data_IF_301033081843
#
_entry.id   IF_301033081843
#
_cell.length_a   1.000
_cell.length_b   1.000
_cell.length_c   1.000
_cell.angle_alpha   90.00
_cell.angle_beta   90.00
_cell.angle_gamma   90.00
#
_symmetry.space_group_name_H-M   'P 1'
#
loop_
_entity.id
_entity.type
_entity.pdbx_description
1 polymer ?
#
# COMPACT_ATOMS: atom_id res chain seq x y z
N UNK A 1 -5.69 25.36 -30.98
CA UNK A 1 -5.31 25.86 -29.57
C UNK A 1 -6.28 25.62 -28.49
N UNK A 2 -7.27 25.85 -28.61
CA UNK A 2 -8.36 25.53 -26.98
C UNK A 2 -8.07 23.87 -26.71
N UNK A 3 -8.09 23.23 -27.65
CA UNK A 3 -7.84 21.50 -26.86
C UNK A 3 -6.70 21.35 -26.25
N UNK A 4 -5.83 21.82 -26.68
CA UNK A 4 -3.90 22.00 -26.13
C UNK A 4 -4.17 22.44 -24.65
N UNK A 5 -4.83 23.46 -24.76
CA UNK A 5 -5.12 24.11 -23.72
C UNK A 5 -5.67 23.37 -22.42
N UNK A 6 -6.99 22.56 -23.26
CA UNK A 6 -7.66 21.80 -21.70
C UNK A 6 -6.89 20.23 -22.12
N UNK A 7 -5.89 20.15 -22.99
CA UNK A 7 -5.17 19.00 -22.32
C UNK A 7 -3.90 19.03 -21.39
N UNK A 8 -3.34 20.25 -21.59
CA UNK A 8 -2.25 20.78 -20.11
C UNK A 8 -3.17 21.24 -18.92
N UNK A 9 -4.65 21.55 -19.23
CA UNK A 9 -4.64 21.90 -17.71
C UNK A 9 -5.72 20.53 -17.32
N UNK A 10 -5.73 19.29 -18.18
CA UNK A 10 -6.66 18.37 -17.38
C UNK A 10 -5.51 17.59 -16.95
N UNK A 11 -4.51 17.39 -17.77
CA UNK A 11 -3.00 16.87 -16.76
C UNK A 11 -2.17 17.99 -15.64
N UNK A 12 -2.45 19.34 -15.60
CA UNK A 12 -2.24 19.85 -14.08
C UNK A 12 -3.48 19.17 -13.13
N UNK A 13 -4.79 19.55 -13.69
CA UNK A 13 -5.49 18.76 -12.56
C UNK A 13 -4.91 17.44 -12.46
N UNK A 14 -4.84 16.63 -12.92
CA UNK A 14 -4.17 15.16 -12.85
C UNK A 14 -3.02 14.98 -12.20
N UNK A 15 -1.89 16.24 -12.17
CA UNK A 15 -0.55 16.19 -11.25
C UNK A 15 -1.04 16.78 -9.87
N UNK A 16 -2.30 18.04 -9.85
CA UNK A 16 -2.72 18.40 -8.33
C UNK A 16 -3.45 16.70 -7.91
N UNK A 17 -4.37 16.04 -8.43
CA UNK A 17 -4.78 15.22 -8.11
C UNK A 17 -3.93 13.81 -7.25
N UNK A 18 -3.05 13.61 -8.27
CA UNK A 18 -1.92 13.02 -8.09
C UNK A 18 -1.05 13.41 -6.26
N UNK A 19 -0.97 14.29 -6.29
CA UNK A 19 -0.52 15.79 -5.06
C UNK A 19 -0.92 15.98 -4.14
N UNK A 20 -2.15 16.03 -4.21
CA UNK A 20 -3.40 16.35 -3.00
C UNK A 20 -3.96 15.40 -2.27
N UNK A 21 -3.87 14.14 -3.19
CA UNK A 21 -4.02 12.90 -2.20
C UNK A 21 -3.18 12.85 -1.69
N UNK A 22 -3.11 13.00 -0.35
CA UNK A 22 -1.93 12.66 0.27
C UNK A 22 -1.28 11.43 0.81
N UNK A 23 -1.50 10.62 0.25
CA UNK A 23 -1.16 9.11 0.32
C UNK A 23 -1.03 7.98 -0.77
N UNK A 24 0.28 8.42 -1.14
CA UNK A 24 0.68 7.34 -1.81
C UNK A 24 0.37 7.51 -3.26
N UNK A 25 1.41 7.61 -4.98
CA UNK A 25 0.68 7.45 -5.67
C UNK A 25 0.08 6.19 -6.57
N UNK A 26 -0.67 6.05 -6.44
CA UNK A 26 -2.27 5.24 -6.63
C UNK A 26 -2.01 4.85 -8.24
N UNK A 27 -1.92 3.45 -8.39
CA UNK A 27 -1.72 2.96 -9.89
C UNK A 27 -3.43 3.42 -10.32
N UNK A 28 -4.39 2.94 -9.62
CA UNK A 28 -5.68 3.32 -9.79
C UNK A 28 -5.99 4.70 -10.46
N UNK A 29 -5.57 5.88 -10.10
CA UNK A 29 -5.34 7.32 -10.25
C UNK A 29 -4.78 7.29 -11.87
N UNK A 30 -3.80 6.45 -11.93
CA UNK A 30 -2.88 6.82 -13.27
C UNK A 30 -3.79 5.77 -14.34
N UNK A 31 -4.49 4.89 -14.10
CA UNK A 31 -5.37 4.30 -15.29
C UNK A 31 -6.18 4.93 -15.15
N UNK A 32 -6.90 5.50 -14.45
CA UNK A 32 -8.20 6.15 -15.01
C UNK A 32 -7.97 7.45 -16.16
N UNK A 33 -6.96 8.16 -15.79
CA UNK A 33 -6.15 9.55 -16.92
C UNK A 33 -5.29 8.66 -17.76
N UNK A 34 -5.00 7.44 -18.26
CA UNK A 34 -4.27 7.01 -19.39
C UNK A 34 -4.19 8.06 -20.63
N UNK A 35 -5.50 8.19 -21.45
CA UNK A 35 -5.54 8.81 -22.32
C UNK A 35 -5.21 10.85 -22.01
N UNK A 36 -5.06 11.22 -21.02
CA UNK A 36 -4.87 12.40 -20.80
C UNK A 36 -3.28 12.46 -20.77
N UNK A 37 -2.52 11.34 -19.84
CA UNK A 37 -1.22 11.44 -19.63
C UNK A 37 -0.64 11.20 -20.89
N UNK A 38 -1.03 10.43 -21.90
CA UNK A 38 -0.89 10.31 -23.62
C UNK A 38 -0.61 11.49 -24.09
N UNK A 39 -2.17 12.70 -24.06
CA UNK A 39 -2.34 13.62 -24.47
C UNK A 39 -1.32 14.65 -24.28
N UNK A 40 -0.92 14.46 -23.25
CA UNK A 40 0.64 15.34 -22.56
C UNK A 40 2.38 15.17 -23.37
N UNK A 41 1.96 13.79 -23.39
CA UNK A 41 3.27 13.34 -24.52
C UNK A 41 2.94 13.80 -25.55
N UNK A 42 1.98 13.72 -26.58
CA UNK A 42 1.86 13.90 -27.96
C UNK A 42 2.07 15.47 -27.92
N UNK A 43 1.30 16.48 -26.74
CA UNK A 43 1.29 18.31 -26.65
C UNK A 43 2.86 18.10 -26.84
N UNK A 44 3.55 17.67 -26.21
CA UNK A 44 4.91 18.12 -25.85
C UNK A 44 5.82 17.73 -27.30
N UNK A 45 5.23 16.90 -27.75
CA UNK A 45 6.26 16.41 -28.91
C UNK A 45 5.84 17.47 -29.83
N UNK A 46 3.98 17.96 -29.75
CA UNK A 46 4.14 18.99 -31.04
C UNK A 46 4.43 20.48 -31.02
N UNK A 47 4.80 20.99 -29.21
CA UNK A 47 5.85 22.13 -28.82
C UNK A 47 6.87 22.01 -30.03
N UNK A 48 7.89 20.75 -29.33
CA UNK A 48 9.39 20.56 -29.55
C UNK A 48 9.02 20.93 -31.22
N UNK A 49 8.49 20.29 -32.13
CA UNK A 49 8.33 20.12 -33.26
C UNK A 49 8.13 21.69 -34.27
N UNK A 50 6.96 22.20 -33.66
CA UNK A 50 6.91 23.68 -33.88
C UNK A 50 7.85 24.98 -33.49
N UNK A 51 8.53 24.61 -32.52
CA UNK A 51 9.33 25.74 -31.87
C UNK A 51 9.00 26.44 -31.13
N UNK A 52 9.82 27.07 -29.94
CA UNK A 52 9.06 28.30 -28.46
C UNK A 52 8.25 29.22 -29.82
N UNK A 53 6.78 29.19 -29.21
CA UNK A 53 6.29 30.54 -29.47
C UNK A 53 6.38 31.57 -29.07
N UNK A 54 6.94 32.67 -30.23
CA UNK A 54 7.42 33.85 -30.12
C UNK A 54 6.61 34.85 -28.94
N UNK A 55 5.66 34.34 -28.67
CA UNK A 55 5.00 35.20 -27.51
C UNK A 55 4.38 34.39 -26.08
N UNK A 56 4.14 35.57 -25.38
CA UNK A 56 3.99 35.09 -23.99
C UNK A 56 2.59 33.80 -24.33
N UNK A 57 2.31 32.73 -24.69
CA UNK A 57 1.70 31.48 -24.21
C UNK A 57 1.03 31.49 -23.10
N UNK A 58 -0.32 31.54 -23.03
CA UNK A 58 -0.76 30.87 -21.17
C UNK A 58 -0.20 29.11 -20.90
N UNK A 59 -0.04 28.93 -22.56
CA UNK A 59 0.21 27.26 -22.27
C UNK A 59 1.34 27.01 -21.49
N UNK A 60 2.76 28.02 -21.76
CA UNK A 60 4.19 28.20 -21.52
C UNK A 60 3.81 28.20 -19.51
N UNK A 61 2.87 29.00 -19.17
CA UNK A 61 2.93 29.32 -17.82
C UNK A 61 2.12 27.96 -17.05
N UNK A 62 1.27 27.27 -17.71
CA UNK A 62 0.86 25.73 -17.05
C UNK A 62 1.74 25.09 -17.35
N UNK A 63 2.85 24.88 -18.33
CA UNK A 63 3.89 24.10 -18.28
C UNK A 63 4.44 24.35 -17.06
N UNK A 64 5.47 25.19 -16.65
CA UNK A 64 5.87 26.02 -15.39
C UNK A 64 5.09 25.28 -13.98
N UNK A 65 3.69 25.69 -13.80
CA UNK A 65 2.75 24.61 -12.86
C UNK A 65 3.13 23.45 -13.13
N UNK A 66 3.13 22.57 -13.75
CA UNK A 66 2.46 21.46 -14.25
C UNK A 66 4.45 20.73 -14.01
N UNK A 67 5.28 21.49 -14.54
CA UNK A 67 6.99 20.96 -13.82
C UNK A 67 7.18 20.79 -12.30
N UNK A 68 6.73 22.02 -11.97
CA UNK A 68 6.91 22.47 -9.95
C UNK A 68 6.41 20.83 -9.24
N UNK A 69 4.89 20.29 -9.89
CA UNK A 69 3.72 19.66 -9.88
C UNK A 69 4.53 18.15 -9.95
N UNK A 70 5.06 17.69 -11.08
CA UNK A 70 6.00 16.65 -11.08
C UNK A 70 7.55 16.43 -10.31
N UNK A 71 7.92 17.67 -10.00
CA UNK A 71 9.13 17.65 -9.31
C UNK A 71 8.29 17.31 -7.53
N UNK A 72 7.51 18.02 -7.23
CA UNK A 72 6.88 17.79 -5.72
C UNK A 72 6.26 15.95 -5.97
N UNK A 73 5.76 15.31 -6.90
CA UNK A 73 5.88 14.26 -7.24
C UNK A 73 6.97 13.10 -7.14
N UNK A 74 8.09 13.55 -7.99
CA UNK A 74 9.19 12.69 -8.03
C UNK A 74 10.08 12.62 -6.70
N UNK A 75 9.73 14.02 -5.61
CA UNK A 75 10.01 13.38 -4.17
C UNK A 75 9.05 13.00 -3.37
N UNK A 76 8.08 12.96 -3.11
CA UNK A 76 7.26 11.93 -2.53
C UNK A 76 7.56 10.61 -3.12
N UNK A 77 8.19 10.57 -4.51
CA UNK A 77 8.31 8.93 -4.63
C UNK A 77 9.62 8.99 -4.36
N UNK A 78 10.66 9.26 -4.38
CA UNK A 78 11.75 8.81 -3.63
C UNK A 78 11.93 8.53 -2.15
N UNK A 79 10.98 9.52 -0.93
CA UNK A 79 10.37 9.02 0.14
C UNK A 79 10.09 7.59 0.18
N UNK A 80 9.37 7.10 -0.53
CA UNK A 80 8.90 5.71 -0.66
C UNK A 80 10.44 4.53 -1.08
N UNK A 81 10.37 4.98 -1.86
CA UNK A 81 12.18 4.37 -2.50
C UNK A 81 13.23 4.30 -1.28
N UNK A 82 13.24 5.01 -0.03
CA UNK A 82 14.37 5.33 0.55
C UNK A 82 13.65 4.59 1.85
N UNK A 83 11.68 4.29 2.23
CA UNK A 83 11.25 3.09 2.69
C UNK A 83 11.79 2.00 2.48
N UNK A 84 11.67 1.38 1.23
CA UNK A 84 11.69 0.42 0.38
C UNK A 84 13.61 -0.01 0.85
N UNK A 85 14.50 0.85 0.75
CA UNK A 85 16.18 0.69 0.87
C UNK A 85 16.17 0.84 2.36
N UNK A 86 15.56 1.30 3.48
CA UNK A 86 15.97 1.33 4.63
C UNK A 86 15.24 -0.31 5.42
N UNK A 87 14.27 -1.16 4.93
CA UNK A 87 14.46 -2.01 5.43
C UNK A 87 15.29 -3.50 4.65
N UNK A 88 16.15 -2.93 3.89
CA UNK A 88 17.02 -3.32 2.69
C UNK A 88 18.25 -3.42 2.81
N UNK A 89 19.03 -3.47 4.15
CA UNK A 89 20.26 -3.27 4.50
C UNK A 89 20.98 -4.63 3.56
N UNK A 90 20.25 -5.43 3.09
CA UNK A 90 20.47 -6.75 1.94
C UNK A 90 19.26 -6.75 1.04
N UNK A 91 19.30 -5.78 -0.13
CA UNK A 91 19.74 -6.50 -1.35
C UNK A 91 19.38 -5.21 -1.96
N UNK A 92 20.66 -5.07 -3.05
CA UNK A 92 20.40 -4.40 -4.38
C UNK A 92 19.40 -4.04 -5.50
N UNK A 93 18.72 -5.25 -5.23
CA UNK A 93 17.57 -5.38 -6.68
C UNK A 93 16.30 -4.30 -6.61
N UNK A 94 15.66 -3.56 -5.62
CA UNK A 94 14.86 -2.42 -5.45
C UNK A 94 15.73 -1.02 -6.29
N UNK A 95 16.74 -0.63 -5.93
CA UNK A 95 17.57 0.02 -6.46
C UNK A 95 17.47 0.38 -7.49
N UNK A 96 17.82 -0.17 -8.48
CA UNK A 96 17.60 -0.48 -9.82
C UNK A 96 16.41 -0.31 -10.45
N UNK A 97 15.65 -0.76 -9.94
CA UNK A 97 13.59 -0.11 -10.72
C UNK A 97 14.18 1.65 -9.99
N UNK A 98 14.26 1.69 -8.71
CA UNK A 98 14.28 3.03 -8.21
C UNK A 98 14.76 3.98 -9.11
N UNK A 99 16.24 3.63 -9.52
CA UNK A 99 16.82 4.43 -9.72
C UNK A 99 16.59 4.63 -11.36
N UNK A 100 16.31 3.56 -12.34
CA UNK A 100 15.39 3.86 -13.30
C UNK A 100 14.98 4.68 -13.35
N UNK A 101 13.37 4.33 -12.52
CA UNK A 101 12.17 5.01 -12.34
C UNK A 101 12.49 7.13 -12.12
N UNK A 102 13.57 7.40 -11.50
CA UNK A 102 13.79 8.09 -10.91
C UNK A 102 14.53 9.17 -12.39
N UNK A 103 15.25 8.44 -12.69
CA UNK A 103 16.29 8.86 -14.04
C UNK A 103 15.35 9.37 -15.01
N UNK A 104 14.27 8.46 -15.39
CA UNK A 104 13.49 8.49 -16.60
C UNK A 104 12.53 9.46 -16.50
N UNK A 105 12.14 9.94 -15.08
CA UNK A 105 11.12 10.68 -14.61
C UNK A 105 11.63 12.41 -14.84
N UNK A 106 12.99 12.36 -13.99
CA UNK A 106 13.85 13.57 -14.87
C UNK A 106 14.14 14.02 -16.15
N UNK A 107 14.28 13.07 -16.84
CA UNK A 107 14.31 13.34 -18.09
C UNK A 107 12.96 13.56 -19.10
N UNK A 108 12.09 12.71 -18.31
CA UNK A 108 10.62 13.48 -18.69
C UNK A 108 10.26 14.81 -18.30
N UNK A 109 10.49 14.83 -17.07
CA UNK A 109 10.53 16.38 -16.56
C UNK A 109 10.98 17.44 -17.42
N UNK A 110 12.52 17.49 -17.84
CA UNK A 110 12.93 18.20 -18.61
C UNK A 110 12.62 18.49 -20.31
N UNK A 111 12.00 17.59 -20.74
CA UNK A 111 11.04 17.49 -21.96
C UNK A 111 9.84 18.73 -21.49
N UNK A 112 9.53 18.72 -20.44
CA UNK A 112 8.07 19.41 -19.94
C UNK A 112 8.91 21.16 -19.84
N UNK A 113 10.09 21.14 -18.72
CA UNK A 113 10.72 22.39 -18.28
C UNK A 113 11.48 23.21 -19.66
N UNK A 114 11.97 22.23 -20.16
CA UNK A 114 12.69 22.58 -21.37
C UNK A 114 12.52 22.19 -23.15
N UNK A 115 11.03 22.38 -23.28
CA UNK A 115 10.56 21.49 -24.40
C UNK A 115 11.62 21.88 -25.92
N UNK A 116 12.36 20.88 -26.35
CA UNK A 116 13.30 20.99 -27.11
C UNK A 116 13.73 19.80 -28.01
N UNK A 117 14.16 19.81 -29.35
CA UNK A 117 15.20 18.72 -29.62
C UNK A 117 15.56 18.04 -29.29
N UNK A 118 16.40 18.32 -28.27
CA UNK A 118 17.71 17.89 -27.48
C UNK A 118 17.30 17.37 -26.79
N UNK A 119 16.41 17.53 -25.66
CA UNK A 119 15.50 17.32 -24.29
C UNK A 119 15.17 16.17 -24.49
N UNK A 120 14.26 16.06 -25.72
CA UNK A 120 13.17 15.27 -26.51
C UNK A 120 14.03 13.74 -26.75
N UNK A 121 15.32 13.97 -27.13
CA UNK A 121 16.23 12.54 -27.78
C UNK A 121 17.08 12.09 -26.71
N UNK A 122 17.48 13.24 -25.83
CA UNK A 122 18.36 12.40 -24.37
C UNK A 122 16.84 11.28 -23.68
N UNK A 123 15.37 11.87 -23.78
CA UNK A 123 14.86 11.02 -23.09
C UNK A 123 14.68 9.84 -23.98
N UNK A 124 14.17 9.54 -25.29
CA UNK A 124 14.15 8.94 -25.65
C UNK A 124 15.67 7.89 -25.92
N UNK A 125 16.66 8.38 -25.82
CA UNK A 125 17.83 7.55 -25.64
C UNK A 125 17.66 6.50 -24.61
N UNK A 126 17.73 7.25 -23.55
CA UNK A 126 17.60 6.32 -21.77
C UNK A 126 16.35 5.54 -22.28
N UNK A 127 15.22 6.09 -22.46
CA UNK A 127 14.03 5.01 -22.68
C UNK A 127 13.94 3.75 -23.85
N UNK A 128 15.28 3.98 -24.65
CA UNK A 128 15.64 2.99 -25.37
C UNK A 128 16.72 2.18 -24.51
N UNK A 129 17.55 3.01 -24.15
CA UNK A 129 18.29 2.04 -23.01
C UNK A 129 17.31 1.02 -21.60
N UNK A 130 16.81 1.90 -21.19
CA UNK A 130 15.94 1.42 -19.93
C UNK A 130 14.32 1.64 -20.39
N UNK A 131 13.21 0.80 -20.86
CA UNK A 131 11.94 0.75 -21.48
C UNK A 131 11.16 0.21 -19.86
N UNK A 132 10.45 1.67 -19.51
CA UNK A 132 9.59 1.76 -18.73
C UNK A 132 8.90 0.79 -18.59
N UNK A 133 7.88 -0.12 -19.63
CA UNK A 133 7.47 -1.71 -19.74
C UNK A 133 8.40 -2.30 -19.05
N UNK A 134 9.55 -2.52 -19.76
CA UNK A 134 10.18 -3.47 -19.77
C UNK A 134 10.70 -3.69 -18.00
N UNK A 135 11.23 -2.78 -17.45
CA UNK A 135 11.57 -2.90 -16.31
C UNK A 135 10.13 -2.87 -14.95
N UNK A 136 8.77 -2.47 -15.73
CA UNK A 136 7.81 -2.82 -14.82
C UNK A 136 7.42 -3.72 -14.79
N UNK A 137 7.51 -4.93 -16.43
CA UNK A 137 7.23 -6.36 -16.20
C UNK A 137 8.39 -7.39 -15.49
N UNK A 138 9.75 -7.05 -15.62
CA UNK A 138 11.04 -7.16 -14.68
C UNK A 138 10.29 -6.94 -13.39
N UNK A 139 9.94 -6.16 -12.49
CA UNK A 139 9.75 -5.62 -11.32
C UNK A 139 8.54 -6.61 -10.55
N UNK A 140 7.52 -6.84 -11.47
CA UNK A 140 6.25 -7.57 -11.32
C UNK A 140 6.62 -8.89 -11.20
N UNK A 141 7.64 -9.56 -12.33
CA UNK A 141 8.07 -10.89 -12.30
C UNK A 141 8.44 -11.92 -11.21
N UNK A 142 9.25 -10.25 -10.65
CA UNK A 142 10.39 -10.81 -9.46
C UNK A 142 9.63 -10.80 -7.98
N UNK A 143 8.58 -9.77 -8.02
CA UNK A 143 7.11 -10.01 -7.13
C UNK A 143 6.81 -11.28 -6.91
N UNK A 144 6.68 -11.70 -8.00
CA UNK A 144 6.38 -13.46 -8.21
C UNK A 144 6.64 -14.32 -7.20
N UNK A 145 8.00 -14.28 -7.13
CA UNK A 145 8.92 -14.90 -6.78
C UNK A 145 8.97 -15.01 -4.78
N UNK A 146 8.75 -15.87 -4.35
CA UNK A 146 8.86 -15.64 -2.89
C UNK A 146 10.30 -14.88 -2.03
N UNK A 147 11.34 -15.29 -2.59
CA UNK A 147 12.34 -14.67 -2.25
C UNK A 147 13.23 -13.14 -2.67
N UNK A 148 11.63 -12.61 -3.59
CA UNK A 148 12.06 -11.70 -3.66
C UNK A 148 11.21 -10.64 -3.78
N UNK A 149 9.95 -11.13 -3.44
CA UNK A 149 9.41 -10.36 -2.97
C UNK A 149 9.12 -9.84 -1.42
N UNK A 150 8.87 -8.07 -1.01
CA UNK A 150 9.32 -7.98 -0.10
C UNK A 150 8.26 -7.66 0.74
N UNK A 151 7.12 -7.79 0.28
CA UNK A 151 5.35 -7.81 0.96
C UNK A 151 5.71 -9.30 1.77
N UNK A 152 5.93 -10.49 0.66
CA UNK A 152 6.11 -11.67 1.40
C UNK A 152 7.02 -12.00 2.70
N UNK A 153 8.16 -11.15 2.48
CA UNK A 153 9.73 -11.23 3.43
C UNK A 153 9.23 -10.58 4.68
N UNK A 154 8.51 -9.41 4.44
CA UNK A 154 8.29 -8.51 5.69
C UNK A 154 7.07 -9.29 6.80
N UNK A 155 6.13 -10.16 5.66
CA UNK A 155 4.74 -10.42 6.25
C UNK A 155 5.88 -11.83 7.22
N UNK A 156 6.38 -12.51 6.66
CA UNK A 156 7.24 -13.45 7.50
C UNK A 156 8.23 -13.20 8.39
N UNK A 157 8.78 -11.73 8.50
CA UNK A 157 9.25 -11.01 9.36
C UNK A 157 8.57 -10.66 10.40
N UNK A 158 7.40 -10.31 10.00
CA UNK A 158 6.40 -9.23 10.82
C UNK A 158 6.15 -10.43 12.20
N UNK A 159 5.94 -11.28 13.21
CA UNK A 159 5.55 -12.26 13.90
C UNK A 159 3.94 -12.12 14.28
N UNK A 160 3.50 -10.77 13.77
CA UNK A 160 2.03 -10.61 14.29
C UNK A 160 1.51 -10.49 13.00
N UNK A 161 1.87 -10.73 11.83
CA UNK A 161 0.93 -10.74 10.42
C UNK A 161 0.36 -9.57 10.14
N UNK A 162 0.79 -8.19 11.10
CA UNK A 162 -0.20 -7.21 10.57
C UNK A 162 -0.48 -6.90 9.72
N UNK A 163 -1.70 -5.78 9.47
CA UNK A 163 -2.67 -5.23 8.54
C UNK A 163 -1.38 -4.37 8.03
N UNK A 164 -1.49 -3.97 9.10
CA UNK A 164 -0.61 -2.61 8.66
C UNK A 164 0.98 -2.83 7.98
N UNK A 165 1.38 -4.11 8.58
CA UNK A 165 2.63 -4.37 7.61
C UNK A 165 2.42 -4.32 5.97
N UNK A 166 1.36 -5.72 6.00
CA UNK A 166 0.70 -5.93 4.36
C UNK A 166 0.44 -4.40 3.93
N UNK A 167 -0.31 -3.24 4.12
CA UNK A 167 -0.55 -2.66 3.78
C UNK A 167 0.31 -1.21 3.18
N UNK A 168 1.06 -1.66 4.32
CA UNK A 168 2.65 -0.96 3.98
C UNK A 168 3.37 -1.11 2.50
N UNK A 169 3.58 -2.29 2.82
CA UNK A 169 4.21 -2.62 1.43
C UNK A 169 3.53 -3.26 0.58
N UNK A 170 2.16 -3.33 0.08
CA UNK A 170 1.02 -3.19 -0.59
C UNK A 170 0.94 -1.65 -1.61
N UNK A 171 1.12 -1.15 -0.45
CA UNK A 171 1.01 1.06 -1.26
C UNK A 171 2.37 1.29 -1.75
N UNK A 172 3.75 0.57 -1.30
CA UNK A 172 4.57 0.62 -2.24
C UNK A 172 5.36 0.04 -3.20
N UNK A 173 4.51 -1.04 -3.39
CA UNK A 173 4.54 -1.82 -4.37
C UNK A 173 3.50 -1.14 -5.84
N UNK A 174 2.51 -0.41 -5.26
CA UNK A 174 1.27 0.23 -5.88
C UNK A 174 2.04 1.27 -6.65
N UNK A 175 2.70 2.40 -5.36
CA UNK A 175 3.18 3.46 -6.06
C UNK A 175 4.72 3.01 -7.01
N UNK A 176 5.19 2.11 -7.16
CA UNK A 176 6.53 2.22 -8.17
C UNK A 176 5.66 1.79 -9.55
N UNK A 177 5.00 0.80 -9.57
CA UNK A 177 3.92 0.12 -10.46
C UNK A 177 3.42 1.72 -11.34
N UNK A 178 2.82 2.47 -10.25
CA UNK A 178 2.07 3.68 -10.69
C UNK A 178 3.39 4.36 -11.56
N UNK A 179 4.78 4.42 -11.21
CA UNK A 179 5.62 5.37 -11.77
C UNK A 179 5.73 4.74 -12.93
N UNK A 180 6.00 3.47 -13.02
CA UNK A 180 6.65 3.18 -14.42
C UNK A 180 5.14 3.10 -15.55
N UNK A 181 3.73 3.14 -15.31
CA UNK A 181 2.80 3.03 -15.96
C UNK A 181 2.20 5.13 -16.36
N UNK A 182 2.82 5.22 -15.37
CA UNK A 182 3.04 7.44 -15.73
C UNK A 182 3.91 7.60 -16.93
N UNK A 183 5.42 7.09 -16.40
CA UNK A 183 6.22 7.42 -17.58
C UNK A 183 6.06 6.41 -19.02
N UNK A 184 5.54 5.04 -18.70
CA UNK A 184 5.29 4.43 -20.10
C UNK A 184 3.52 5.03 -20.75
N UNK A 185 2.82 5.44 -20.19
CA UNK A 185 2.07 6.09 -20.85
C UNK A 185 2.50 7.91 -21.50
N UNK A 186 3.13 8.56 -20.68
CA UNK A 186 3.59 9.63 -21.27
C UNK A 186 4.35 9.64 -22.55
N UNK A 187 5.22 8.60 -22.48
CA UNK A 187 6.33 7.82 -23.29
C UNK A 187 5.60 7.70 -24.67
N UNK A 188 4.34 7.14 -25.13
CA UNK A 188 3.49 6.54 -25.78
C UNK A 188 3.16 7.42 -26.69
N UNK A 189 2.37 8.67 -25.32
CA UNK A 189 2.17 9.78 -26.38
C UNK A 189 3.12 10.70 -27.49
N UNK A 190 3.99 10.82 -26.71
CA UNK A 190 5.39 11.42 -27.23
C UNK A 190 6.22 10.63 -28.78
N UNK A 191 6.17 9.60 -28.62
CA UNK A 191 6.68 8.41 -29.24
C UNK A 191 5.88 7.40 -30.30
N UNK A 192 4.93 7.32 -29.99
CA UNK A 192 4.11 5.77 -30.62
C UNK A 192 2.44 6.38 -30.61
N UNK A 193 2.69 7.36 -30.73
CA UNK A 193 1.20 8.10 -31.59
C UNK A 193 0.01 7.72 -30.79
N UNK A 194 0.41 7.45 -29.14
CA UNK A 194 -0.82 7.32 -28.68
C UNK A 194 -1.86 5.93 -29.05
N UNK A 195 -0.80 4.53 -29.69
CA UNK A 195 -1.47 3.66 -30.07
C UNK A 195 -1.40 2.86 -28.72
N UNK A 196 -1.08 3.25 -27.47
CA UNK A 196 -1.86 2.90 -25.84
C UNK A 196 -1.31 1.27 -25.85
N UNK A 197 -0.65 0.47 -26.74
CA UNK A 197 -0.16 -1.04 -26.83
C UNK A 197 1.05 -1.22 -25.17
N UNK A 198 1.39 -0.01 -25.12
CA UNK A 198 2.70 -0.53 -23.63
C UNK A 198 2.00 0.48 -22.60
N UNK A 199 1.27 0.78 -22.42
CA UNK A 199 0.29 1.01 -21.81
C UNK A 199 -0.92 -0.02 -20.75
N UNK A 200 -1.70 -0.15 -22.07
CA UNK A 200 -2.51 -0.78 -21.55
C UNK A 200 -2.25 -2.67 -21.34
N UNK A 201 -1.01 -2.90 -21.83
CA UNK A 201 -0.59 -4.25 -21.51
C UNK A 201 0.09 -4.44 -20.34
N UNK A 202 0.49 -3.15 -20.16
CA UNK A 202 0.79 -2.79 -18.32
C UNK A 202 0.28 -2.81 -17.04
N UNK A 203 -1.11 -2.24 -17.98
CA UNK A 203 -2.04 -2.19 -16.72
C UNK A 203 -3.13 -3.37 -16.11
N UNK A 204 -3.05 -3.81 -17.70
CA UNK A 204 -3.55 -5.81 -17.18
C UNK A 204 -2.46 -6.39 -16.38
N UNK A 205 -1.41 -6.25 -16.62
CA UNK A 205 -0.35 -7.30 -15.35
C UNK A 205 -0.17 -6.77 -13.78
N UNK A 206 -0.08 -5.01 -14.13
CA UNK A 206 -0.62 -4.36 -12.45
C UNK A 206 -2.39 -4.78 -12.27
N UNK A 207 -2.97 -5.10 -12.69
CA UNK A 207 -4.41 -5.95 -12.48
C UNK A 207 -4.53 -7.14 -12.11
N UNK A 208 -3.15 -8.21 -12.56
CA UNK A 208 -3.47 -9.35 -12.39
C UNK A 208 -2.79 -9.39 -11.42
N UNK A 209 -1.49 -8.71 -10.88
CA UNK A 209 -0.95 -8.74 -9.60
C UNK A 209 -1.60 -7.99 -8.40
N UNK A 210 -2.60 -7.01 -8.40
CA UNK A 210 -3.55 -6.69 -7.58
C UNK A 210 -4.01 -7.73 -6.99
N UNK A 211 -4.47 -8.78 -7.92
CA UNK A 211 -5.26 -9.87 -7.71
C UNK A 211 -4.91 -11.44 -6.95
N UNK A 212 -3.16 -11.15 -7.11
CA UNK A 212 -2.41 -12.30 -6.78
C UNK A 212 -1.91 -11.56 -5.27
N UNK A 213 -1.99 -10.34 -4.97
CA UNK A 213 -1.86 -9.45 -3.35
C UNK A 213 -3.24 -9.76 -2.74
N UNK A 214 -4.41 -9.77 -3.65
CA UNK A 214 -5.46 -9.91 -2.56
C UNK A 214 -5.60 -12.01 -2.55
N UNK A 215 -5.07 -12.22 -2.93
CA UNK A 215 -5.14 -13.76 -2.52
C UNK A 215 -3.86 -13.93 -1.38
N UNK A 216 -3.23 -13.50 -1.63
CA UNK A 216 -1.39 -13.13 -0.76
C UNK A 216 -2.50 -12.57 0.64
N UNK A 217 -3.41 -11.86 0.38
CA UNK A 217 -4.14 -10.87 1.90
C UNK A 217 -4.63 -12.17 2.42
N UNK A 218 -5.67 -12.78 1.78
CA UNK A 218 -6.35 -13.60 2.30
C UNK A 218 -5.76 -15.08 2.52
N UNK A 219 -4.38 -15.34 1.94
CA UNK A 219 -3.83 -16.57 2.87
C UNK A 219 -3.26 -16.20 4.18
N UNK A 220 -2.72 -14.96 4.57
CA UNK A 220 -2.24 -14.74 5.46
C UNK A 220 -3.81 -14.63 6.91
N UNK A 221 -4.28 -14.51 6.09
CA UNK A 221 -5.79 -14.26 7.47
C UNK A 221 -6.08 -15.63 7.76
N UNK A 222 -5.59 -17.08 7.34
CA UNK A 222 -5.12 -17.92 7.75
C UNK A 222 -4.76 -18.19 9.33
N UNK A 223 -5.82 -18.79 10.48
CA UNK A 223 -6.16 -18.39 11.51
C UNK A 223 -5.41 -18.52 12.65
N UNK A 224 -3.84 -19.63 12.19
CA UNK A 224 -2.88 -19.22 13.03
C UNK A 224 -1.66 -18.80 12.80
N UNK A 225 -2.22 -18.11 12.44
CA UNK A 225 -0.57 -17.19 11.29
C UNK A 225 -0.62 -15.61 12.57
N UNK A 226 0.41 -15.24 12.82
CA UNK A 226 0.25 -14.42 13.75
C UNK A 226 0.43 -14.48 14.85
N UNK A 227 -0.60 -15.75 15.42
CA UNK A 227 -0.81 -16.04 17.04
C UNK A 227 0.22 -16.56 17.61
N UNK A 228 1.50 -17.02 16.85
CA UNK A 228 2.34 -17.23 17.84
C UNK A 228 3.57 -16.20 18.38
N UNK A 229 3.04 -15.30 17.59
CA UNK A 229 3.68 -13.57 17.72
C UNK A 229 2.85 -12.96 19.02
N UNK A 230 1.47 -13.17 19.50
CA UNK A 230 0.80 -12.59 20.49
C UNK A 230 1.49 -12.49 21.97
N UNK A 231 2.09 -13.81 22.60
CA UNK A 231 2.53 -14.20 23.84
C UNK A 231 3.73 -12.78 23.73
N UNK A 232 4.54 -13.06 22.48
CA UNK A 232 5.65 -12.12 22.63
C UNK A 232 5.13 -10.78 22.84
N UNK A 233 4.08 -10.30 22.28
CA UNK A 233 3.45 -9.17 22.18
C UNK A 233 2.89 -8.91 23.56
N UNK A 234 2.31 -9.27 24.42
CA UNK A 234 2.02 -9.56 24.97
C UNK A 234 2.75 -9.02 26.44
N UNK A 235 3.99 -10.05 26.53
CA UNK A 235 5.23 -9.71 27.49
C UNK A 235 6.22 -8.51 27.05
N UNK A 236 6.40 -8.54 25.98
CA UNK A 236 6.84 -6.72 25.37
C UNK A 236 5.79 -5.21 26.41
N UNK A 237 4.22 -5.74 25.85
CA UNK A 237 3.55 -4.52 26.40
C UNK A 237 3.94 -4.52 28.12
N UNK A 238 3.64 -5.82 28.89
CA UNK A 238 4.04 -5.98 30.09
C UNK A 238 4.93 -5.27 30.57
N UNK A 239 5.81 -5.59 30.12
CA UNK A 239 7.51 -5.03 30.74
C UNK A 239 8.05 -3.50 29.87
N UNK A 240 7.54 -3.20 29.07
CA UNK A 240 7.95 -1.91 28.24
C UNK A 240 6.48 -0.59 28.88
N UNK A 241 5.97 -1.08 29.79
CA UNK A 241 4.87 -0.42 29.87
C UNK A 241 4.34 0.34 31.51
N UNK A 242 5.51 -0.53 32.61
CA UNK A 242 5.07 -0.30 33.53
C UNK A 242 4.75 0.50 34.52
N UNK A 243 5.08 1.76 33.86
CA UNK A 243 4.58 3.39 34.35
C UNK A 243 2.94 3.59 34.13
N UNK A 244 2.20 3.04 33.14
CA UNK A 244 0.90 2.93 32.92
C UNK A 244 -0.02 1.99 33.49
N UNK A 245 -1.30 2.06 33.57
CA UNK A 245 -2.08 1.38 34.58
C UNK A 245 -2.71 0.29 33.48
N UNK A 246 -3.81 -0.71 34.47
CA UNK A 246 -3.74 -1.88 33.40
C UNK A 246 -4.88 -1.24 32.21
N UNK A 247 -5.39 -0.39 32.49
CA UNK A 247 -6.65 -0.09 31.66
C UNK A 247 -5.81 0.31 30.09
N UNK A 248 -4.64 1.48 30.49
CA UNK A 248 -4.19 1.37 29.09
C UNK A 248 -3.14 0.48 28.73
N UNK A 249 -2.58 -0.02 29.17
CA UNK A 249 -2.35 -1.65 28.59
C UNK A 249 -2.96 -2.44 27.86
N UNK A 250 -4.32 -2.57 28.48
CA UNK A 250 -5.27 -2.88 27.52
C UNK A 250 -5.70 -2.41 26.56
N UNK A 251 -5.58 -1.37 26.28
CA UNK A 251 -6.22 -0.54 25.40
C UNK A 251 -4.96 -0.51 24.17
N UNK A 252 -3.33 -0.59 24.69
CA UNK A 252 -2.55 -0.82 23.72
C UNK A 252 -2.46 -2.57 22.90
N UNK A 253 -2.94 -3.30 24.19
CA UNK A 253 -3.29 -4.59 23.69
C UNK A 253 -4.19 -5.01 22.49
N UNK A 254 -5.68 -4.25 22.36
CA UNK A 254 -6.12 -4.17 21.61
C UNK A 254 -6.13 -4.09 20.44
N UNK A 255 -5.33 -2.06 20.03
CA UNK A 255 -4.98 -1.90 19.11
C UNK A 255 -3.95 -2.58 18.53
N UNK A 256 -3.34 -3.52 19.20
CA UNK A 256 -2.28 -4.47 18.56
C UNK A 256 -2.65 -5.55 18.18
N UNK A 257 -3.71 -6.16 18.11
CA UNK A 257 -4.74 -7.03 18.42
C UNK A 257 -5.40 -7.21 17.25
N UNK A 258 -6.16 -5.86 16.86
CA UNK A 258 -6.89 -5.62 15.76
C UNK A 258 -6.24 -5.28 14.81
N UNK A 259 -5.23 -4.70 14.75
CA UNK A 259 -4.39 -4.96 13.35
C UNK A 259 -3.54 -6.14 12.85
N UNK A 260 -4.16 -7.06 14.02
CA UNK A 260 -3.56 -8.61 13.05
C UNK A 260 -4.22 -9.04 12.05
N UNK A 261 -3.92 -9.67 11.24
CA UNK A 261 -4.93 -10.12 9.97
C UNK A 261 -5.44 -11.73 10.34
N UNK A 262 -6.77 -11.26 10.79
CA UNK A 262 -7.74 -12.57 11.12
C UNK A 262 -8.82 -12.72 10.12
N UNK A 263 -8.87 -14.52 9.92
CA UNK A 263 -10.26 -14.58 8.74
C UNK A 263 -11.26 -14.10 9.16
N UNK A 264 -11.49 -13.44 8.09
CA UNK A 264 -12.98 -13.18 7.39
C UNK A 264 -13.75 -14.30 8.03
N UNK A 265 -14.60 -14.75 8.80
CA UNK A 265 -15.81 -15.73 8.21
C UNK A 265 -16.93 -15.21 7.42
N UNK A 266 -17.56 -15.94 5.94
CA UNK A 266 -18.53 -15.47 5.24
C UNK A 266 -19.50 -16.20 5.86
N UNK A 267 -20.32 -15.55 6.53
CA UNK A 267 -21.43 -16.26 6.80
C UNK A 267 -22.54 -16.95 6.11
N UNK A 268 -22.64 -17.96 5.52
CA UNK A 268 -23.63 -18.73 4.85
C UNK A 268 -24.49 -18.74 5.24
N UNK A 269 -25.84 -18.02 4.83
CA UNK A 269 -27.20 -18.00 5.46
C UNK A 269 -28.20 -16.59 5.25
N UNK A 270 -27.33 -15.42 5.56
CA UNK A 270 -28.41 -14.00 5.85
C UNK A 270 -28.21 -13.31 4.34
N UNK A 271 -29.54 -13.27 4.29
CA UNK A 271 -28.96 -11.77 2.42
C UNK A 271 -28.37 -10.91 2.86
N UNK A 272 -28.41 -10.29 4.00
CA UNK A 272 -27.07 -9.41 4.16
C UNK A 272 -25.66 -10.17 4.67
N UNK A 273 -24.76 -9.82 4.08
CA UNK A 273 -23.14 -10.35 4.31
C UNK A 273 -22.78 -9.72 5.36
N UNK A 274 -22.43 -10.86 6.29
CA UNK A 274 -22.02 -10.02 8.00
C UNK A 274 -20.80 -10.50 7.77
N UNK A 275 -20.12 -9.88 7.52
CA UNK A 275 -18.12 -10.33 7.51
C UNK A 275 -17.70 -10.05 9.37
N UNK A 276 -16.90 -11.08 10.09
CA UNK A 276 -16.65 -11.31 11.56
C UNK A 276 -15.41 -11.68 11.39
N UNK A 277 -14.41 -10.66 12.00
CA UNK A 277 -13.02 -11.23 11.94
C UNK A 277 -12.68 -12.04 13.17
N UNK A 278 -11.79 -12.56 13.67
CA UNK A 278 -11.77 -12.98 15.13
C UNK A 278 -11.54 -11.89 16.07
N UNK A 279 -12.67 -11.61 17.00
CA UNK A 279 -12.73 -11.07 18.08
C UNK A 279 -11.71 -11.65 19.45
N UNK A 280 -11.14 -10.68 19.51
CA UNK A 280 -10.23 -10.86 21.11
C UNK A 280 -10.74 -10.92 22.23
N UNK A 281 -10.48 -11.25 23.41
CA UNK A 281 -11.20 -10.97 24.80
C UNK A 281 -9.52 -10.83 25.20
N UNK A 282 -9.50 -8.98 25.98
CA UNK A 282 -7.69 -8.99 26.59
C UNK A 282 -8.65 -8.27 27.95
N UNK A 283 -7.86 -9.49 29.17
CA UNK A 283 -7.52 -9.39 30.46
C UNK A 283 -6.31 -8.70 30.91
N UNK A 284 -6.36 -7.38 31.40
CA UNK A 284 -4.70 -6.60 32.11
C UNK A 284 -5.60 -6.62 33.86
N UNK A 285 -4.80 -7.33 34.60
CA UNK A 285 -5.43 -7.30 35.83
C UNK A 285 -4.07 -6.97 36.87
N UNK A 286 -4.18 -6.77 37.91
CA UNK A 286 -3.24 -6.44 39.06
C UNK A 286 -2.50 -7.81 38.85
N UNK A 287 -1.49 -8.15 40.17
CA UNK A 287 -0.56 -9.29 39.92
C UNK A 287 -1.15 -9.82 41.60
N UNK A 288 -1.03 -11.31 41.37
CA UNK A 288 -1.36 -11.74 42.51
C UNK A 288 -0.80 -13.09 42.45
N UNK A 289 -0.19 -13.19 43.62
CA UNK A 289 0.98 -14.22 43.84
C UNK A 289 0.76 -15.73 43.60
N UNK A 290 -0.47 -16.17 43.16
CA UNK A 290 -0.94 -17.69 43.28
C UNK A 290 -1.71 -18.25 41.74
N UNK A 291 -1.41 -19.12 41.82
CA UNK A 291 -2.32 -20.06 40.77
C UNK A 291 -3.56 -19.94 40.38
N UNK A 292 -3.71 -20.18 42.22
CA UNK A 292 -5.13 -20.55 42.81
C UNK A 292 -5.77 -19.62 42.85
N UNK A 293 -5.44 -18.23 42.44
CA UNK A 293 -6.98 -17.13 42.41
C UNK A 293 -7.38 -16.61 40.73
N UNK A 294 -7.04 -18.19 40.04
CA UNK A 294 -7.08 -17.56 38.86
C UNK A 294 -8.27 -18.66 38.73
N UNK A 295 -9.17 -18.06 37.93
CA UNK A 295 -10.74 -18.43 37.42
C UNK A 295 -11.32 -18.37 36.54
N UNK A 296 -10.14 -19.29 35.40
CA UNK A 296 -10.46 -19.38 34.15
C UNK A 296 -9.74 -20.86 33.56
N UNK A 297 -10.74 -21.21 32.76
CA UNK A 297 -10.45 -22.42 32.34
C UNK A 297 -10.54 -22.58 30.73
N UNK A 298 -9.39 -23.19 29.77
CA UNK A 298 -9.01 -22.85 28.63
C UNK A 298 -9.03 -23.80 27.45
N UNK A 299 -9.39 -23.99 25.95
CA UNK A 299 -8.59 -24.69 25.25
C UNK A 299 -7.05 -24.09 25.26
N UNK A 300 -6.20 -25.15 24.74
CA UNK A 300 -4.79 -24.59 24.59
C UNK A 300 -4.74 -23.65 23.21
N UNK A 301 -5.45 -24.19 22.04
CA UNK A 301 -5.01 -23.43 20.84
C UNK A 301 -5.62 -21.94 20.65
N UNK A 302 -6.63 -21.57 21.80
CA UNK A 302 -7.13 -20.32 21.75
C UNK A 302 -6.99 -18.97 22.68
N UNK A 303 -6.00 -19.64 23.43
CA UNK A 303 -5.90 -18.69 24.79
C UNK A 303 -4.45 -18.50 25.01
N UNK A 304 -3.69 -17.50 25.16
CA UNK A 304 -2.65 -17.45 25.64
C UNK A 304 -2.46 -16.43 26.98
N UNK A 305 -1.88 -16.52 28.23
CA UNK A 305 -1.38 -16.01 29.43
C UNK A 305 -0.41 -15.62 29.92
N UNK A 306 -0.08 -14.54 30.09
CA UNK A 306 1.53 -14.16 30.83
C UNK A 306 1.28 -13.52 32.14
N UNK A 307 2.10 -13.95 33.28
CA UNK A 307 1.79 -13.51 34.56
C UNK A 307 3.03 -13.41 34.99
N UNK A 308 2.95 -12.36 36.20
CA UNK A 308 3.52 -11.75 36.99
C UNK A 308 5.24 -10.89 36.00
N UNK A 309 4.81 -10.07 34.84
CA UNK A 309 5.07 -9.77 34.58
C UNK A 309 4.63 -8.27 34.22
N UNK A 310 5.61 -6.99 34.79
CA UNK A 310 5.79 -5.66 34.89
C UNK A 310 3.96 -5.09 35.33
N UNK A 311 4.20 -5.27 36.47
CA UNK A 311 3.40 -5.87 37.89
C UNK A 311 1.77 -6.04 37.33
N UNK A 312 1.65 -7.27 36.06
CA UNK A 312 0.34 -6.90 36.00
C UNK A 312 0.35 -8.69 35.66
N UNK A 313 -0.80 -8.98 34.97
CA UNK A 313 -1.40 -10.47 34.81
C UNK A 313 -1.94 -10.21 33.34
N UNK A 314 -1.75 -10.77 32.53
CA UNK A 314 -2.32 -10.55 30.96
C UNK A 314 -3.18 -12.00 30.19
N UNK A 315 -4.21 -12.06 30.10
CA UNK A 315 -4.62 -13.07 29.54
C UNK A 315 -5.43 -12.31 28.13
N UNK A 316 -5.58 -13.24 26.99
CA UNK A 316 -6.08 -12.89 25.88
C UNK A 316 -6.83 -13.99 25.36
N UNK A 317 -7.66 -13.95 24.57
CA UNK A 317 -8.63 -15.47 24.85
C UNK A 317 -9.13 -14.61 22.56
N UNK A 318 -8.70 -15.97 21.93
CA UNK A 318 -9.50 -15.39 20.44
C UNK A 318 -10.26 -16.40 20.26
N UNK A 319 -11.39 -16.07 19.29
CA UNK A 319 -13.06 -16.61 19.07
C UNK A 319 -13.04 -17.84 17.92
N UNK A 320 -11.59 -18.00 17.71
CA UNK A 320 -11.12 -18.78 16.03
C UNK A 320 -12.18 -20.31 15.90
N UNK A 321 -12.31 -20.85 17.81
CA UNK A 321 -13.40 -21.97 17.15
C UNK A 321 -14.12 -22.19 18.09
N UNK A 322 -14.58 -20.82 18.49
CA UNK A 322 -16.53 -20.64 18.80
C UNK A 322 -17.29 -21.03 17.40
N UNK A 323 -16.96 -20.58 16.17
CA UNK A 323 -17.30 -20.38 14.85
C UNK A 323 -17.90 -22.02 14.55
N UNK A 324 -17.35 -23.26 14.81
CA UNK A 324 -17.32 -24.28 14.97
C UNK A 324 -17.94 -25.26 15.55
N UNK A 325 -17.81 -25.02 16.69
CA UNK A 325 -19.16 -25.77 17.70
C UNK A 325 -20.07 -25.27 18.80
N UNK A 326 -21.53 -26.21 18.49
CA UNK A 326 -22.14 -26.32 19.59
C UNK A 326 -23.59 -24.66 19.61
N UNK A 327 -24.43 -25.08 20.21
CA UNK A 327 -25.41 -23.89 20.82
C UNK A 327 -24.95 -23.02 21.03
N UNK A 328 -24.02 -22.77 21.77
CA UNK A 328 -23.56 -21.80 22.57
C UNK A 328 -22.88 -20.55 22.01
N UNK A 329 -22.31 -20.86 20.44
CA UNK A 329 -21.97 -20.20 19.46
C UNK A 329 -23.39 -19.20 19.05
N UNK A 330 -24.44 -19.47 18.94
CA UNK A 330 -25.53 -18.86 18.19
C UNK A 330 -25.87 -18.01 19.22
N UNK A 331 -25.77 -18.04 21.06
CA UNK A 331 -26.05 -16.86 22.23
C UNK A 331 -25.06 -15.66 21.84
N UNK A 332 -23.79 -15.91 21.73
CA UNK A 332 -22.45 -15.13 20.78
C UNK A 332 -23.20 -14.63 19.88
N UNK A 333 -23.45 -15.20 18.99
CA UNK A 333 -23.40 -14.36 17.37
C UNK A 333 -24.91 -13.60 17.79
N UNK A 334 -25.90 -13.91 18.34
CA UNK A 334 -27.16 -12.49 18.93
C UNK A 334 -26.51 -11.58 19.60
N UNK A 335 -25.54 -11.83 20.92
CA UNK A 335 -25.13 -10.75 21.74
C UNK A 335 -24.06 -9.53 20.74
N UNK A 336 -23.30 -10.21 19.85
CA UNK A 336 -22.35 -9.55 18.54
C UNK A 336 -23.82 -8.99 17.74
N UNK A 337 -24.64 -9.38 17.19
CA UNK A 337 -25.31 -8.71 16.15
C UNK A 337 -26.05 -7.59 16.57
N UNK A 338 -26.43 -7.66 17.88
CA UNK A 338 -27.17 -6.66 18.78
C UNK A 338 -26.43 -5.96 19.54
N UNK A 339 -25.15 -5.32 19.32
CA UNK A 339 -24.42 -4.08 19.81
C UNK A 339 -24.83 -3.22 18.53
N UNK A 340 -25.27 -1.70 19.14
CA UNK A 340 -25.34 -0.62 18.28
C UNK A 340 -23.55 -0.49 17.29
N UNK A 341 -23.73 -0.07 15.67
CA UNK A 341 -22.56 0.53 15.19
C UNK A 341 -21.74 1.34 16.04
N UNK A 342 -20.46 1.36 15.82
CA UNK A 342 -19.21 1.94 16.67
C UNK A 342 -20.29 3.52 16.14
N UNK A 343 -19.84 4.63 17.01
CA UNK A 343 -20.03 5.92 16.57
C UNK A 343 -18.94 6.24 15.83
N UNK A 344 -19.69 6.65 14.07
CA UNK A 344 -18.49 6.97 13.48
C UNK A 344 -17.38 8.19 14.41
N UNK A 345 -16.25 8.40 14.36
CA UNK A 345 -15.53 8.75 14.51
C UNK A 345 -15.69 10.50 13.49
N UNK A 346 -16.42 11.76 14.30
CA UNK A 346 -16.39 12.78 13.34
C UNK A 346 -15.29 13.57 12.78
#
# INVERSE_FOLDING_TARGET
MPENLEHVTNTITLANDLIGLHARYATKEVMNRLLTISGLGSFIKDIISIGKPSQPNPVIQKLEVLDRKIGELSHKMTYLFDDLKSFMSAHSFFKKFASCASTLTKLMQDTISNPCVHSKEIFRKECESTPPLRFALEFISQLEQEFTNPLKMAMKADPLRTRTTFEKWRGIIDGVLAQFLYLETYLNGMFWDSNMYGPRNLEKRINELKEEMNRWYEDYQDANEGWDGVKQMIEEVQDGYEHVGNHEKSDILQQRLDDILTKYHKLLGLSEYFFCSNAFYVLVYNDCRTYANHAFSHNTDNFICSFHRGKCNVVVYRTFRFHHRGTQANKLRYAIGSRPPYPALV
#
